data_IF_253868159747
#
_entry.id   IF_253868159747
#
_cell.length_a   1.000
_cell.length_b   1.000
_cell.length_c   1.000
_cell.angle_alpha   90.00
_cell.angle_beta   90.00
_cell.angle_gamma   90.00
#
_symmetry.space_group_name_H-M   'P 1'
#
loop_
_entity.id
_entity.type
_entity.pdbx_description
1 polymer ?
#
# COMPACT_ATOMS: atom_id res chain seq x y z
N UNK A 1 -6.94 -21.33 -18.91
CA UNK A 1 -6.37 -20.69 -18.55
C UNK A 1 -6.23 -18.65 -18.28
N UNK A 2 -7.66 -18.21 -18.54
CA UNK A 2 -7.78 -17.28 -18.10
C UNK A 2 -8.72 -17.02 -16.77
N UNK A 3 -9.28 -18.14 -16.11
CA UNK A 3 -9.30 -17.95 -14.76
C UNK A 3 -8.51 -18.06 -13.85
N UNK A 4 -7.05 -18.77 -14.43
CA UNK A 4 -5.89 -18.68 -13.21
C UNK A 4 -5.30 -17.29 -12.83
N UNK A 5 -5.54 -16.39 -14.30
CA UNK A 5 -4.82 -15.13 -14.21
C UNK A 5 -5.92 -13.84 -13.04
N UNK A 6 -6.89 -14.39 -13.24
CA UNK A 6 -7.42 -13.42 -12.38
C UNK A 6 -7.55 -13.63 -11.15
N UNK A 7 -7.28 -15.28 -10.58
CA UNK A 7 -7.14 -15.43 -8.89
C UNK A 7 -5.67 -14.72 -9.25
N UNK A 8 -4.89 -15.00 -9.62
CA UNK A 8 -3.32 -14.19 -9.19
C UNK A 8 -3.72 -13.00 -8.72
N UNK A 9 -4.17 -11.97 -9.91
CA UNK A 9 -4.60 -10.57 -9.90
C UNK A 9 -5.26 -10.29 -8.66
N UNK A 10 -6.18 -11.34 -8.08
CA UNK A 10 -6.98 -10.80 -7.13
C UNK A 10 -6.43 -11.26 -6.03
N UNK A 11 -5.52 -12.14 -5.50
CA UNK A 11 -4.53 -12.22 -4.93
C UNK A 11 -3.37 -11.42 -4.33
N UNK A 12 -3.08 -10.94 -5.74
CA UNK A 12 -2.02 -9.88 -5.59
C UNK A 12 -2.47 -8.56 -4.98
N UNK A 13 -4.18 -7.98 -5.48
CA UNK A 13 -4.34 -7.03 -4.62
C UNK A 13 -5.17 -7.24 -3.59
N UNK A 14 -5.53 -8.08 -2.82
CA UNK A 14 -5.57 -8.46 -1.99
C UNK A 14 -4.44 -8.73 -0.38
N UNK A 15 -3.08 -8.75 -0.96
CA UNK A 15 -1.92 -8.65 -0.41
C UNK A 15 -1.19 -6.62 -0.68
N UNK A 16 -1.65 -6.61 -1.08
CA UNK A 16 -1.38 -4.71 -1.70
C UNK A 16 -2.42 -4.22 -0.69
N UNK A 17 -3.63 -4.88 -0.77
CA UNK A 17 -4.95 -3.98 0.56
C UNK A 17 -4.33 -4.06 1.68
N UNK A 18 -3.67 -5.28 1.97
CA UNK A 18 -3.15 -5.88 3.51
C UNK A 18 -1.82 -5.10 4.04
N UNK A 19 -1.10 -4.61 3.10
CA UNK A 19 -0.11 -3.98 3.17
C UNK A 19 -0.33 -1.83 3.16
N UNK A 20 -1.11 -1.88 2.52
CA UNK A 20 -1.91 -0.33 2.76
C UNK A 20 -2.33 -0.11 4.07
N UNK A 21 -3.26 -1.08 4.55
CA UNK A 21 -4.48 -0.88 5.25
C UNK A 21 -3.22 -1.11 6.49
N UNK A 22 -2.05 -2.05 6.44
CA UNK A 22 -1.51 -2.58 8.17
C UNK A 22 -0.15 -1.77 8.22
N UNK A 23 0.23 -1.03 7.35
CA UNK A 23 1.50 -0.43 7.27
C UNK A 23 1.55 1.14 7.20
N UNK A 24 2.73 1.58 7.74
CA UNK A 24 2.60 3.51 7.60
C UNK A 24 4.40 3.54 7.71
N UNK A 25 4.50 4.48 6.85
CA UNK A 25 5.69 5.14 7.88
C UNK A 25 5.51 6.06 8.68
N UNK A 26 5.85 6.19 9.94
CA UNK A 26 5.89 6.83 11.28
C UNK A 26 6.90 8.29 11.05
N UNK A 27 6.63 9.15 11.06
CA UNK A 27 7.60 10.34 11.47
C UNK A 27 7.14 11.12 13.02
N UNK A 28 8.56 11.59 13.60
CA UNK A 28 8.15 12.37 14.76
C UNK A 28 8.13 13.69 14.40
N UNK A 29 7.85 14.99 14.63
CA UNK A 29 7.47 15.97 13.91
C UNK A 29 8.56 17.01 14.67
N UNK A 30 9.51 16.73 16.03
CA UNK A 30 10.36 17.18 16.09
C UNK A 30 11.48 16.94 15.96
N UNK A 31 11.79 15.65 15.17
CA UNK A 31 13.05 14.58 15.45
C UNK A 31 12.94 14.29 13.64
N UNK A 32 14.34 14.10 13.02
CA UNK A 32 14.20 13.30 11.96
C UNK A 32 14.27 12.34 11.89
N UNK A 33 13.67 11.41 12.74
CA UNK A 33 13.73 9.64 12.51
C UNK A 33 12.22 9.34 11.49
N UNK A 34 12.45 8.36 11.08
CA UNK A 34 11.52 7.73 10.15
C UNK A 34 11.25 6.03 10.67
N UNK A 35 10.30 5.69 10.92
CA UNK A 35 10.08 4.60 11.44
C UNK A 35 8.74 3.72 10.62
N UNK A 36 9.55 2.51 9.89
CA UNK A 36 8.34 1.77 9.10
C UNK A 36 7.93 0.93 10.37
N UNK A 37 6.66 1.19 9.86
CA UNK A 37 5.34 0.48 11.24
C UNK A 37 4.58 -0.56 10.94
N UNK A 38 4.02 -1.21 11.52
CA UNK A 38 2.77 -1.79 11.00
C UNK A 38 1.64 -1.31 12.72
N UNK A 39 0.68 -0.73 11.87
CA UNK A 39 -0.16 -0.10 12.39
C UNK A 39 -0.98 -1.26 13.35
N UNK A 40 -1.70 -0.85 14.63
CA UNK A 40 -2.61 -1.88 15.47
C UNK A 40 -4.04 -1.88 14.39
N UNK A 41 -4.35 -0.92 14.17
CA UNK A 41 -5.76 -0.67 13.04
C UNK A 41 -5.24 -0.54 11.64
N UNK A 42 -6.64 -0.45 10.77
CA UNK A 42 -6.20 -0.81 9.68
C UNK A 42 -6.48 0.81 9.13
N UNK A 43 -6.03 1.43 8.65
CA UNK A 43 -6.19 2.91 7.93
C UNK A 43 -5.41 2.79 6.73
N UNK A 44 -6.03 3.85 5.78
CA UNK A 44 -5.45 4.06 4.56
C UNK A 44 -4.29 5.08 4.48
N UNK A 45 -4.01 5.96 5.75
CA UNK A 45 -3.15 6.60 5.60
C UNK A 45 -1.49 5.88 6.11
N UNK A 46 -0.41 6.38 5.04
CA UNK A 46 0.61 5.63 4.67
C UNK A 46 1.62 6.60 5.41
N UNK A 47 1.16 7.95 5.77
CA UNK A 47 2.47 8.55 6.40
C UNK A 47 2.14 8.80 7.44
N UNK A 48 2.10 9.12 8.72
CA UNK A 48 1.55 9.30 10.23
C UNK A 48 2.52 10.42 10.73
N UNK A 49 2.16 11.16 11.28
CA UNK A 49 3.03 12.49 11.99
C UNK A 49 3.04 12.15 13.19
N UNK A 50 3.86 11.97 14.13
CA UNK A 50 3.61 11.96 15.79
C UNK A 50 4.02 12.67 16.05
N UNK A 51 3.98 12.97 17.65
CA UNK A 51 4.59 14.44 18.47
C UNK A 51 5.79 14.37 19.45
N UNK A 52 5.56 12.67 19.67
CA UNK A 52 6.33 12.08 21.07
C UNK A 52 7.01 10.75 20.45
N UNK A 53 7.90 10.33 21.05
CA UNK A 53 8.20 8.27 21.10
C UNK A 53 7.15 7.97 22.07
N UNK A 54 6.40 8.29 23.35
CA UNK A 54 5.11 7.68 23.75
C UNK A 54 4.17 6.99 22.46
N UNK A 55 4.08 7.91 21.85
CA UNK A 55 3.34 7.61 20.72
C UNK A 55 3.67 6.71 19.49
N UNK A 56 5.03 6.15 19.15
CA UNK A 56 5.40 5.52 18.27
C UNK A 56 5.15 3.87 18.91
N UNK A 57 5.54 4.31 19.96
CA UNK A 57 4.82 2.82 20.72
C UNK A 57 3.48 2.43 20.21
N UNK A 58 2.44 2.61 20.01
CA UNK A 58 1.47 2.75 19.66
C UNK A 58 1.31 1.69 18.67
N UNK A 59 2.74 1.31 18.29
CA UNK A 59 2.67 0.64 16.30
C UNK A 59 4.17 -0.52 16.76
N UNK A 60 4.39 -1.22 15.75
CA UNK A 60 5.18 -2.17 15.92
C UNK A 60 5.95 -1.73 15.03
N UNK A 61 7.29 -1.14 15.32
CA UNK A 61 8.28 -0.59 14.55
C UNK A 61 9.05 -1.64 13.83
N UNK A 62 9.34 -1.61 12.61
CA UNK A 62 10.24 -2.76 11.74
C UNK A 62 11.58 -2.43 11.77
N UNK A 63 11.69 -0.90 11.22
CA UNK A 63 13.12 -0.21 10.85
C UNK A 63 12.17 1.37 10.78
N UNK A 64 13.91 1.51 11.46
CA UNK A 64 14.02 3.19 12.19
C UNK A 64 15.48 3.76 11.20
N UNK A 65 15.17 4.71 11.03
CA UNK A 65 16.30 4.97 10.62
C UNK A 65 15.83 7.05 10.27
N UNK A 66 17.00 7.95 10.53
CA UNK A 66 16.99 9.41 10.05
C UNK A 66 16.67 9.46 8.82
N UNK A 67 17.10 8.85 7.55
CA UNK A 67 17.33 9.06 6.40
C UNK A 67 16.26 8.38 5.47
N UNK A 68 14.92 7.94 6.44
CA UNK A 68 13.98 6.98 5.51
C UNK A 68 14.58 5.82 5.38
N UNK A 69 13.66 4.51 4.91
CA UNK A 69 13.95 3.32 5.53
C UNK A 69 14.11 3.00 3.86
N UNK A 70 14.81 1.58 3.76
CA UNK A 70 15.54 0.59 2.24
C UNK A 70 14.29 0.42 1.91
N UNK A 71 13.75 1.31 0.24
CA UNK A 71 12.68 0.95 -0.36
C UNK A 71 11.53 1.79 -0.18
N UNK A 72 11.69 2.41 0.63
CA UNK A 72 10.32 3.88 1.21
C UNK A 72 10.35 4.42 -0.35
N UNK A 73 10.52 4.35 -1.33
CA UNK A 73 10.05 5.03 -2.53
C UNK A 73 9.42 4.17 -3.53
N UNK A 74 9.42 2.84 -3.43
CA UNK A 74 9.12 1.76 -3.88
C UNK A 74 7.64 1.02 -3.29
N UNK A 75 8.06 1.50 -1.58
CA UNK A 75 6.67 1.39 -1.45
C UNK A 75 5.41 2.51 -1.22
N UNK A 76 6.17 3.60 -1.32
CA UNK A 76 5.09 4.69 -1.57
C UNK A 76 4.40 4.44 -2.99
N UNK A 77 5.09 4.14 -3.84
CA UNK A 77 4.53 3.46 -5.35
C UNK A 77 3.74 2.49 -5.26
N UNK A 78 3.97 1.24 -4.04
CA UNK A 78 2.97 0.25 -3.68
C UNK A 78 1.84 0.89 -3.56
N UNK A 79 1.90 1.58 -2.02
CA UNK A 79 0.81 1.77 -1.12
C UNK A 79 0.24 3.46 -1.47
N UNK A 80 0.64 4.12 -2.58
CA UNK A 80 -0.06 5.32 -2.63
C UNK A 80 -0.71 5.21 -4.43
N UNK A 81 0.21 4.82 -5.45
CA UNK A 81 -0.18 4.76 -6.88
C UNK A 81 -0.67 2.85 -7.13
N UNK A 82 -0.05 1.97 -7.16
CA UNK A 82 -0.78 0.86 -7.43
C UNK A 82 -1.81 0.46 -7.05
N UNK A 83 -1.96 0.36 -5.79
CA UNK A 83 -3.41 -0.11 -5.05
C UNK A 83 -4.84 0.63 -5.87
N UNK A 84 -4.72 1.61 -6.43
CA UNK A 84 -6.17 2.06 -7.28
C UNK A 84 -5.77 1.71 -8.63
N UNK A 85 -4.51 1.78 -9.31
CA UNK A 85 -4.46 2.00 -10.64
C UNK A 85 -4.35 0.27 -10.72
N UNK A 86 -3.74 -0.46 -10.52
CA UNK A 86 -4.19 -2.27 -10.76
C UNK A 86 -5.82 -2.01 -10.43
N UNK A 87 -6.78 -2.26 -9.52
CA UNK A 87 -8.36 -2.43 -10.24
C UNK A 87 -8.63 -1.65 -11.25
N UNK A 88 -8.00 -0.51 -12.00
CA UNK A 88 -8.54 0.00 -12.80
C UNK A 88 -8.21 0.05 -13.76
N UNK A 89 -7.31 -0.25 -14.09
CA UNK A 89 -6.51 -1.43 -15.68
C UNK A 89 -7.20 -3.00 -15.61
N UNK A 90 -7.51 -3.55 -14.59
CA UNK A 90 -8.06 -4.30 -15.14
C UNK A 90 -9.56 -4.02 -15.22
N UNK A 91 -10.39 -3.00 -14.75
CA UNK A 91 -11.56 -2.80 -15.25
C UNK A 91 -11.89 -2.35 -16.41
N UNK A 92 -10.81 -1.72 -17.48
CA UNK A 92 -10.44 -1.46 -18.82
C UNK A 92 -10.30 -2.77 -19.29
N UNK A 93 -9.67 -2.94 -19.22
CA UNK A 93 -9.40 -4.44 -19.98
C UNK A 93 -10.71 -5.40 -20.17
N UNK A 94 -11.24 -5.40 -19.07
CA UNK A 94 -12.36 -6.52 -19.02
C UNK A 94 -13.48 -5.46 -19.52
N UNK A 95 -13.93 -4.28 -19.51
CA UNK A 95 -14.46 -3.57 -19.74
C UNK A 95 -14.43 -3.94 -21.73
N UNK A 96 -13.10 -3.34 -21.90
CA UNK A 96 -13.07 -3.37 -23.73
C UNK A 96 -12.56 -4.91 -24.16
N UNK A 97 -12.33 -5.98 -23.58
CA UNK A 97 -12.81 -7.65 -23.71
C UNK A 97 -14.10 -7.69 -24.20
N UNK A 98 -15.47 -7.41 -23.64
CA UNK A 98 -16.70 -7.27 -22.97
C UNK A 98 -17.50 -6.42 -24.72
N UNK A 99 -16.62 -5.44 -24.70
CA UNK A 99 -17.17 -4.05 -26.06
C UNK A 99 -17.06 -4.93 -27.33
N UNK A 100 -16.02 -5.30 -27.30
CA UNK A 100 -15.52 -6.12 -28.47
C UNK A 100 -16.60 -7.73 -29.09
N UNK A 101 -16.94 -7.94 -28.11
CA UNK A 101 -17.69 -9.36 -27.95
C UNK A 101 -19.03 -9.28 -28.40
N UNK A 102 -20.09 -7.73 -27.98
CA UNK A 102 -20.88 -7.22 -28.73
C UNK A 102 -20.77 -6.79 -30.17
N UNK A 103 -19.83 -6.49 -30.74
CA UNK A 103 -19.73 -6.15 -32.16
C UNK A 103 -19.23 -7.07 -33.02
N UNK A 104 -19.31 -8.53 -32.68
CA UNK A 104 -19.36 -9.51 -33.98
C UNK A 104 -20.47 -10.14 -33.33
#
# INVERSE_FOLDING_TARGET
MRSLNHKIFLMLFCVLIVVKLFTAEVSLADDPIVAFSIKKGASFDNKITENSYEDISKYIVLFTDENGFLGEKIYFILVDFLWWLIPALYFVVVLGARYKSRLR
#
